data_IF_782328863098
#
_entry.id   IF_782328863098
#
_cell.length_a   1.000
_cell.length_b   1.000
_cell.length_c   1.000
_cell.angle_alpha   90.00
_cell.angle_beta   90.00
_cell.angle_gamma   90.00
#
_symmetry.space_group_name_H-M   'P 1'
#
loop_
_entity.id
_entity.type
_entity.pdbx_description
1 polymer ?
#
# COMPACT_ATOMS: atom_id res chain seq x y z
N UNK A 1 6.53 -42.94 -0.20
CA UNK A 1 6.85 -41.71 -0.11
C UNK A 1 7.74 -41.42 0.96
N UNK A 2 7.70 -42.16 2.19
CA UNK A 2 8.61 -41.53 3.29
C UNK A 2 9.76 -41.27 2.97
N UNK A 3 10.25 -42.78 2.06
CA UNK A 3 12.15 -43.12 1.93
C UNK A 3 12.31 -41.73 1.05
N UNK A 4 11.17 -41.22 -0.13
CA UNK A 4 11.83 -40.53 -1.08
C UNK A 4 11.98 -38.87 -0.52
N UNK A 5 11.40 -38.82 0.71
CA UNK A 5 11.94 -37.77 1.72
C UNK A 5 13.38 -37.95 2.49
N UNK A 6 13.50 -38.64 2.89
CA UNK A 6 14.97 -39.28 3.51
C UNK A 6 15.89 -38.81 2.46
N UNK A 7 15.54 -39.34 1.58
CA UNK A 7 16.63 -39.29 -0.16
C UNK A 7 16.94 -37.91 -0.58
N UNK A 8 15.30 -36.94 -0.06
CA UNK A 8 15.48 -35.25 -0.04
C UNK A 8 16.39 -35.07 0.85
N UNK A 9 16.27 -35.16 2.19
CA UNK A 9 16.69 -34.22 3.21
C UNK A 9 18.68 -34.57 3.02
N UNK A 10 18.82 -36.02 2.75
CA UNK A 10 20.26 -36.21 2.36
C UNK A 10 20.83 -35.65 0.82
N UNK A 11 20.05 -35.56 -0.27
CA UNK A 11 20.12 -34.38 -0.61
C UNK A 11 20.70 -33.03 -0.48
N UNK A 12 19.55 -32.52 0.27
CA UNK A 12 20.13 -31.27 0.93
C UNK A 12 20.77 -31.01 1.39
N UNK A 13 21.37 -31.80 2.26
CA UNK A 13 22.52 -31.83 3.15
C UNK A 13 24.21 -32.14 2.39
N UNK A 14 23.87 -32.88 1.71
CA UNK A 14 25.22 -33.22 1.02
C UNK A 14 25.35 -32.14 -0.28
N UNK A 15 24.13 -31.08 -0.86
CA UNK A 15 24.12 -30.09 -1.85
C UNK A 15 23.82 -28.75 -1.23
N UNK A 16 22.27 -28.83 -1.57
CA UNK A 16 22.39 -27.39 -1.00
C UNK A 16 22.43 -26.63 0.16
N UNK A 17 22.39 -27.35 1.07
CA UNK A 17 22.93 -27.02 2.51
C UNK A 17 24.28 -26.13 2.42
N UNK A 18 25.19 -26.89 1.75
CA UNK A 18 26.66 -26.95 1.43
C UNK A 18 26.71 -25.20 0.79
N UNK A 19 26.17 -25.05 -0.33
CA UNK A 19 25.80 -23.77 -1.04
C UNK A 19 25.20 -22.84 -0.03
N UNK A 20 25.11 -23.27 0.78
CA UNK A 20 24.19 -22.32 2.01
C UNK A 20 24.77 -22.14 3.29
N UNK A 21 25.84 -22.86 3.40
CA UNK A 21 26.38 -23.14 4.67
C UNK A 21 26.55 -21.66 5.76
N UNK A 22 27.44 -21.04 4.80
CA UNK A 22 28.07 -19.24 5.39
C UNK A 22 26.08 -18.90 5.89
N UNK A 23 24.85 -18.89 4.86
CA UNK A 23 23.78 -18.09 5.36
C UNK A 23 23.47 -19.21 7.01
N UNK A 24 23.26 -20.32 7.09
CA UNK A 24 22.84 -20.80 7.60
C UNK A 24 23.49 -20.38 8.83
N UNK A 25 24.73 -20.42 8.87
CA UNK A 25 25.80 -20.21 10.30
C UNK A 25 25.34 -18.62 10.87
N UNK A 26 24.62 -17.84 9.90
CA UNK A 26 24.35 -16.43 9.89
C UNK A 26 23.05 -16.55 11.05
N UNK A 27 22.20 -17.58 10.51
CA UNK A 27 20.57 -17.74 10.90
C UNK A 27 20.76 -18.32 11.99
N UNK A 28 21.76 -19.12 12.54
CA UNK A 28 21.66 -20.04 13.48
C UNK A 28 22.53 -19.04 15.22
N UNK A 29 22.15 -17.61 14.30
CA UNK A 29 22.36 -16.64 15.70
C UNK A 29 21.02 -15.87 16.05
N UNK A 30 19.97 -15.83 14.85
CA UNK A 30 18.73 -15.26 14.73
C UNK A 30 18.50 -15.02 13.85
N UNK A 31 16.98 -14.32 13.60
CA UNK A 31 16.31 -14.33 12.21
C UNK A 31 16.11 -12.81 12.63
N UNK A 32 16.19 -12.31 11.36
CA UNK A 32 15.72 -10.63 10.78
C UNK A 32 15.04 -10.60 9.57
N UNK A 33 13.57 -11.38 9.52
CA UNK A 33 12.85 -10.99 8.63
C UNK A 33 12.23 -9.50 8.37
N UNK A 34 11.86 -8.88 6.85
CA UNK A 34 11.41 -8.07 7.36
C UNK A 34 9.76 -8.17 6.34
N UNK A 35 9.35 -9.62 6.31
CA UNK A 35 8.02 -9.37 5.58
C UNK A 35 7.07 -10.62 6.72
N UNK A 36 6.20 -9.97 7.24
CA UNK A 36 5.54 -11.47 7.48
C UNK A 36 4.66 -11.99 7.08
N UNK A 37 4.64 -13.22 6.44
CA UNK A 37 3.88 -14.08 4.79
C UNK A 37 2.35 -14.93 5.82
N UNK A 38 1.27 -14.64 5.79
CA UNK A 38 0.14 -15.38 6.19
C UNK A 38 -0.27 -15.94 4.78
N UNK A 39 -0.35 -17.26 5.30
CA UNK A 39 -0.93 -18.49 3.67
C UNK A 39 -1.60 -19.36 4.10
N UNK A 40 -2.19 -20.05 3.15
CA UNK A 40 -2.71 -21.60 3.17
C UNK A 40 -2.17 -22.97 3.53
N UNK A 41 -1.93 -23.40 4.34
CA UNK A 41 -1.54 -25.07 4.46
C UNK A 41 -1.68 -25.82 3.32
N UNK A 42 -2.77 -25.25 2.62
CA UNK A 42 -2.76 -26.06 0.64
C UNK A 42 -0.65 -26.41 0.57
N UNK A 43 -0.97 -27.57 0.40
CA UNK A 43 0.15 -28.27 -0.06
C UNK A 43 0.53 -27.87 -1.48
N UNK A 44 0.39 -26.63 -2.52
CA UNK A 44 0.64 -26.07 -3.54
C UNK A 44 1.10 -25.26 -3.13
N UNK A 45 0.94 -24.51 -2.01
CA UNK A 45 1.65 -23.10 -1.57
C UNK A 45 2.56 -22.92 -1.30
N UNK A 46 4.05 -22.70 -1.70
CA UNK A 46 5.26 -22.24 -1.13
C UNK A 46 5.42 -20.90 -0.85
N UNK A 47 5.39 -20.47 0.14
CA UNK A 47 5.81 -18.12 -0.08
C UNK A 47 7.33 -18.64 -0.63
N UNK A 48 8.35 -19.30 -0.36
CA UNK A 48 9.69 -19.25 -0.85
C UNK A 48 9.99 -18.69 -2.06
N UNK A 49 9.21 -20.56 -2.68
CA UNK A 49 9.02 -20.41 -3.80
C UNK A 49 8.55 -19.53 -4.79
N UNK A 50 7.00 -19.22 -4.16
CA UNK A 50 6.73 -17.99 -5.36
C UNK A 50 7.47 -16.71 -5.19
N UNK A 51 7.98 -16.16 -3.71
CA UNK A 51 8.82 -15.06 -3.67
C UNK A 51 10.02 -14.79 -4.38
N UNK A 52 10.85 -15.88 -4.83
CA UNK A 52 12.41 -16.24 -4.97
C UNK A 52 13.18 -15.81 -3.54
N UNK A 53 12.43 -16.51 -2.45
CA UNK A 53 12.94 -15.77 -1.03
C UNK A 53 13.78 -17.04 -0.52
N UNK A 54 14.70 -16.54 -0.09
CA UNK A 54 15.33 -17.69 0.63
C UNK A 54 15.47 -17.80 2.41
N UNK A 55 15.85 -19.24 3.28
CA UNK A 55 15.36 -19.11 4.75
C UNK A 55 15.83 -17.64 5.07
N UNK A 56 14.65 -17.29 6.05
CA UNK A 56 15.35 -15.85 7.03
C UNK A 56 14.58 -14.67 6.71
N UNK A 57 14.40 -14.36 5.50
CA UNK A 57 13.74 -13.76 4.51
C UNK A 57 12.49 -13.18 4.83
N UNK A 58 11.36 -14.39 5.29
CA UNK A 58 10.24 -14.37 5.19
C UNK A 58 9.80 -15.25 6.39
N UNK A 59 8.94 -14.57 7.55
CA UNK A 59 8.39 -14.97 8.63
C UNK A 59 6.85 -15.69 8.36
N UNK A 60 6.38 -16.67 8.48
CA UNK A 60 5.62 -17.05 7.37
C UNK A 60 4.45 -17.76 8.51
N UNK A 61 3.07 -17.99 8.42
CA UNK A 61 2.09 -18.51 9.29
C UNK A 61 0.80 -19.14 8.12
N UNK A 62 1.21 -20.19 8.51
CA UNK A 62 0.05 -21.07 7.87
C UNK A 62 -0.70 -21.67 8.26
N UNK A 63 -1.77 -21.42 7.98
CA UNK A 63 -3.27 -22.66 8.34
C UNK A 63 -4.42 -22.77 7.57
N UNK A 64 -5.37 -23.59 8.17
CA UNK A 64 -6.13 -23.38 6.80
C UNK A 64 -7.31 -22.17 6.35
N UNK A 65 -6.69 -21.85 5.11
CA UNK A 65 -7.40 -20.85 4.96
C UNK A 65 -6.90 -19.26 4.78
N UNK A 66 -5.86 -19.23 5.46
CA UNK A 66 -5.08 -18.09 5.44
C UNK A 66 -5.86 -17.08 6.33
N UNK A 67 -6.52 -17.59 7.37
CA UNK A 67 -7.60 -17.14 8.62
C UNK A 67 -6.49 -16.53 9.74
N UNK A 68 -6.69 -15.00 10.06
CA UNK A 68 -6.27 -14.68 11.43
C UNK A 68 -7.28 -14.45 12.13
N UNK A 69 -7.85 -14.99 12.82
CA UNK A 69 -8.82 -14.98 14.14
C UNK A 69 -8.35 -13.23 14.93
N UNK A 70 -9.99 -12.22 14.85
CA UNK A 70 -9.51 -11.43 15.36
C UNK A 70 -9.28 -11.26 16.79
N UNK A 71 -8.96 -10.35 17.67
CA UNK A 71 -7.64 -9.98 18.74
C UNK A 71 -7.70 -10.80 20.00
N UNK A 72 -9.56 -10.94 20.25
CA UNK A 72 -9.74 -11.88 21.60
C UNK A 72 -9.71 -13.09 21.46
N UNK A 73 -9.64 -13.69 20.45
CA UNK A 73 -9.77 -15.20 20.09
C UNK A 73 -7.91 -15.69 20.34
N UNK A 74 -7.47 -16.51 21.31
CA UNK A 74 -6.42 -17.07 21.51
C UNK A 74 -5.85 -18.54 20.08
N UNK A 75 -4.89 -17.92 19.74
CA UNK A 75 -4.86 -18.88 18.65
C UNK A 75 -3.42 -18.96 18.13
N UNK A 76 -2.82 -20.19 17.45
CA UNK A 76 -1.07 -20.33 17.25
C UNK A 76 -0.80 -19.10 16.18
N UNK A 77 -2.28 -18.23 15.30
CA UNK A 77 -1.79 -16.91 14.65
C UNK A 77 -1.53 -16.23 15.38
N UNK A 78 -2.65 -15.78 16.31
CA UNK A 78 -2.61 -14.79 17.72
C UNK A 78 -0.89 -14.65 18.09
N UNK A 79 -0.71 -15.83 18.43
CA UNK A 79 0.74 -16.08 18.93
C UNK A 79 2.00 -15.54 17.93
N UNK A 80 1.75 -16.16 16.89
CA UNK A 80 2.85 -15.89 15.79
C UNK A 80 2.99 -14.51 15.36
N UNK A 81 1.27 -13.95 15.36
CA UNK A 81 1.69 -12.65 14.79
C UNK A 81 2.33 -11.81 15.92
N UNK A 82 2.22 -11.60 17.04
CA UNK A 82 2.58 -11.23 18.24
C UNK A 82 4.25 -11.61 18.40
N UNK A 83 4.60 -12.75 18.16
CA UNK A 83 6.16 -12.82 18.17
C UNK A 83 6.39 -11.93 17.16
N UNK A 84 6.25 -12.20 16.20
CA UNK A 84 6.44 -11.74 14.98
C UNK A 84 6.90 -10.30 14.70
N UNK A 85 6.04 -9.56 15.78
CA UNK A 85 5.70 -7.68 15.69
C UNK A 85 6.20 -7.65 17.26
N UNK A 86 6.17 -8.47 17.99
CA UNK A 86 6.90 -7.73 19.32
C UNK A 86 8.54 -8.44 19.16
N UNK A 87 8.63 -9.30 18.89
CA UNK A 87 10.12 -10.62 19.13
C UNK A 87 10.75 -10.18 17.92
N UNK A 88 10.65 -9.61 17.06
CA UNK A 88 11.26 -9.41 15.75
C UNK A 88 11.05 -7.75 15.51
N UNK A 89 11.87 -7.02 15.43
CA UNK A 89 11.54 -5.63 15.39
C UNK A 89 11.63 -4.91 13.79
N UNK A 90 12.09 -6.03 13.08
CA UNK A 90 12.22 -6.02 11.59
C UNK A 90 11.33 -5.60 10.67
N UNK A 91 10.30 -6.28 11.19
CA UNK A 91 8.63 -6.49 10.47
C UNK A 91 8.28 -5.02 10.21
N UNK A 92 8.20 -4.92 8.66
CA UNK A 92 7.73 -3.66 7.75
C UNK A 92 6.74 -4.01 7.38
N UNK A 93 6.27 -5.36 7.14
CA UNK A 93 5.20 -6.19 5.68
C UNK A 93 4.59 -7.18 6.23
N UNK A 94 3.20 -6.56 6.42
CA UNK A 94 2.15 -7.94 6.55
C UNK A 94 1.61 -8.33 5.30
N UNK A 95 2.10 -9.59 4.54
CA UNK A 95 1.24 -10.00 3.46
C UNK A 95 -0.02 -11.01 4.04
N UNK A 96 -0.99 -10.72 3.13
CA UNK A 96 -2.25 -11.62 3.78
C UNK A 96 -2.34 -12.41 1.94
N UNK A 97 -2.09 -13.63 2.27
CA UNK A 97 -1.89 -14.64 0.85
C UNK A 97 -2.76 -15.24 0.72
N UNK A 98 -3.92 -15.42 -0.23
CA UNK A 98 -5.17 -16.47 -0.66
C UNK A 98 -4.68 -16.94 -2.02
N UNK A 99 -5.06 -18.21 -2.31
CA UNK A 99 -4.69 -19.05 -3.60
C UNK A 99 -6.03 -19.30 -4.13
N UNK A 100 -5.88 -19.24 -5.58
CA UNK A 100 -7.15 -19.97 -5.93
C UNK A 100 -7.35 -21.48 -6.08
N UNK A 101 -8.52 -22.22 -6.11
CA UNK A 101 -8.68 -23.62 -5.60
C UNK A 101 -9.04 -23.82 -3.94
N UNK A 102 -9.03 -22.86 -3.50
CA UNK A 102 -8.65 -22.57 -1.80
C UNK A 102 -9.87 -24.02 -1.38
N UNK A 103 -9.20 -24.90 -0.83
CA UNK A 103 -10.26 -25.98 0.46
C UNK A 103 -11.39 -25.01 1.03
N UNK A 104 -10.40 -24.58 2.23
CA UNK A 104 -11.22 -23.84 2.79
C UNK A 104 -12.24 -22.99 2.49
N UNK A 105 -12.00 -22.06 1.97
CA UNK A 105 -13.17 -21.48 0.81
C UNK A 105 -14.49 -22.09 0.45
N UNK A 106 -13.69 -23.54 -0.02
CA UNK A 106 -14.83 -24.29 -1.00
C UNK A 106 -15.91 -24.51 0.75
N UNK A 107 -15.19 -25.29 1.35
CA UNK A 107 -15.45 -25.59 2.56
C UNK A 107 -16.58 -24.52 3.15
N UNK A 108 -16.27 -23.50 3.32
CA UNK A 108 -16.80 -21.97 3.70
C UNK A 108 -18.22 -21.70 2.98
N UNK A 109 -18.42 -22.47 1.52
CA UNK A 109 -19.48 -22.21 0.83
C UNK A 109 -20.09 -23.00 0.91
N UNK A 110 -20.16 -24.40 1.35
CA UNK A 110 -20.43 -25.75 1.20
C UNK A 110 -21.54 -25.99 2.58
N UNK A 111 -22.87 -25.89 2.43
CA UNK A 111 -23.99 -26.21 3.22
C UNK A 111 -23.17 -27.45 4.48
N UNK A 112 -23.66 -27.23 5.90
CA UNK A 112 -23.27 -28.31 6.47
C UNK A 112 -21.86 -29.27 6.59
N UNK A 113 -20.93 -28.25 6.34
CA UNK A 113 -20.32 -28.61 6.60
C UNK A 113 -19.38 -29.51 7.97
N UNK A 114 -19.91 -28.77 9.15
CA UNK A 114 -19.98 -29.35 10.10
C UNK A 114 -20.34 -31.05 10.53
N UNK A 115 -21.10 -31.17 9.66
CA UNK A 115 -21.64 -32.70 9.90
C UNK A 115 -20.13 -33.61 9.44
N UNK A 116 -19.46 -32.94 8.25
CA UNK A 116 -18.05 -34.04 8.33
C UNK A 116 -17.11 -33.44 8.63
N UNK A 117 -16.80 -32.43 8.77
CA UNK A 117 -15.46 -31.71 9.09
C UNK A 117 -15.46 -30.47 10.45
N UNK A 118 -16.24 -30.35 11.83
CA UNK A 118 -16.82 -30.03 13.09
C UNK A 118 -15.77 -28.95 13.41
N UNK A 119 -14.39 -29.46 13.41
CA UNK A 119 -12.99 -28.29 13.62
C UNK A 119 -13.14 -27.35 12.49
N UNK A 120 -13.21 -28.02 11.55
CA UNK A 120 -12.86 -26.95 10.49
C UNK A 120 -14.06 -25.95 9.98
N UNK A 121 -15.37 -26.32 10.26
CA UNK A 121 -16.34 -25.75 10.41
C UNK A 121 -16.48 -24.57 11.47
N UNK A 122 -15.72 -24.95 12.46
CA UNK A 122 -15.91 -24.23 13.62
C UNK A 122 -14.82 -23.29 13.28
N UNK A 123 -13.25 -23.52 12.60
CA UNK A 123 -12.13 -22.59 12.40
C UNK A 123 -12.81 -21.39 11.28
N UNK A 124 -13.61 -22.01 10.34
CA UNK A 124 -14.22 -21.27 9.51
C UNK A 124 -15.20 -20.22 9.60
N UNK A 125 -15.40 -20.54 11.17
CA UNK A 125 -16.63 -19.08 11.70
C UNK A 125 -15.50 -17.88 11.88
N UNK A 126 -14.55 -17.93 11.57
CA UNK A 126 -13.67 -16.67 11.78
C UNK A 126 -13.57 -16.25 9.87
N UNK A 127 -14.39 -16.65 9.27
CA UNK A 127 -14.52 -16.29 7.66
C UNK A 127 -15.94 -15.91 7.44
N UNK A 128 -17.24 -15.99 8.46
CA UNK A 128 -18.59 -16.09 8.25
C UNK A 128 -18.81 -14.47 7.28
N UNK A 129 -18.15 -13.31 7.73
CA UNK A 129 -18.18 -12.18 7.12
C UNK A 129 -18.33 -12.05 5.80
N UNK A 130 -17.56 -13.13 5.53
CA UNK A 130 -17.30 -13.20 3.38
C UNK A 130 -18.73 -13.91 3.17
N UNK A 131 -19.55 -14.54 3.59
CA UNK A 131 -20.93 -15.42 3.06
C UNK A 131 -22.04 -14.18 3.35
N UNK A 132 -21.36 -13.41 4.08
CA UNK A 132 -22.79 -11.95 3.92
C UNK A 132 -22.41 -11.65 2.58
N UNK A 133 -21.10 -11.28 2.03
CA UNK A 133 -20.43 -10.50 1.08
C UNK A 133 -21.02 -11.08 -0.32
N UNK A 134 -20.55 -12.30 -0.22
CA UNK A 134 -21.20 -13.11 -1.66
C UNK A 134 -22.90 -13.48 -1.78
N UNK A 135 -23.55 -13.63 -0.28
CA UNK A 135 -24.96 -13.60 -0.72
C UNK A 135 -25.70 -12.05 -0.67
N UNK A 136 -25.24 -11.15 -0.23
CA UNK A 136 -25.46 -9.77 -0.83
C UNK A 136 -25.01 -8.98 -2.21
N UNK A 137 -23.97 -9.12 -3.00
CA UNK A 137 -23.93 -9.08 -3.78
C UNK A 137 -24.87 -9.56 -5.04
N UNK A 138 -25.64 -8.78 -6.20
CA UNK A 138 -26.17 -9.16 -7.29
C UNK A 138 -25.65 -9.37 -8.63
N UNK A 139 -24.39 -9.55 -8.25
CA UNK A 139 -23.38 -9.61 -9.25
C UNK A 139 -22.64 -11.32 -9.05
N UNK A 140 -22.88 -11.80 -7.58
CA UNK A 140 -22.57 -13.21 -7.47
C UNK A 140 -22.86 -13.91 -8.81
N UNK A 141 -21.94 -14.95 -9.02
CA UNK A 141 -21.62 -15.65 -9.78
C UNK A 141 -22.57 -17.35 -9.91
N UNK A 142 -23.56 -17.45 -10.80
CA UNK A 142 -23.69 -18.97 -10.19
C UNK A 142 -22.97 -19.79 -10.28
N UNK A 143 -22.00 -20.10 -11.07
CA UNK A 143 -20.60 -20.80 -11.23
C UNK A 143 -19.57 -20.89 -10.00
N UNK A 144 -19.71 -22.12 -8.86
CA UNK A 144 -19.45 -22.50 -7.74
C UNK A 144 -17.46 -21.82 -7.80
N UNK A 145 -17.25 -22.17 -8.87
CA UNK A 145 -15.34 -22.01 -9.00
C UNK A 145 -15.18 -20.57 -9.08
N UNK A 146 -16.29 -19.75 -9.63
CA UNK A 146 -16.42 -18.23 -9.72
C UNK A 146 -16.25 -17.62 -8.03
N UNK A 147 -17.73 -18.30 -7.34
CA UNK A 147 -18.06 -18.24 -6.13
C UNK A 147 -16.47 -18.63 -5.07
N UNK A 148 -15.85 -19.42 -5.38
CA UNK A 148 -15.08 -19.87 -4.40
C UNK A 148 -13.85 -18.93 -5.17
N UNK A 149 -13.35 -18.22 -6.10
CA UNK A 149 -12.50 -17.25 -6.54
C UNK A 149 -12.50 -16.36 -5.52
N UNK A 150 -14.33 -15.67 -5.68
CA UNK A 150 -14.69 -14.42 -5.03
C UNK A 150 -14.63 -14.61 -3.14
N UNK A 151 -14.61 -15.38 -2.96
CA UNK A 151 -14.90 -16.03 -1.22
C UNK A 151 -13.11 -15.46 -1.13
N UNK A 152 -12.65 -16.35 -1.76
CA UNK A 152 -11.16 -16.17 -1.07
C UNK A 152 -10.30 -14.64 -1.02
N UNK A 153 -10.71 -13.81 -2.32
CA UNK A 153 -10.34 -12.89 -2.60
C UNK A 153 -11.07 -11.55 -1.18
N UNK A 154 -12.31 -11.95 -1.15
CA UNK A 154 -13.28 -11.48 -0.24
C UNK A 154 -11.66 -11.56 1.76
N UNK A 155 -12.49 -12.96 1.59
CA UNK A 155 -11.50 -13.68 3.04
C UNK A 155 -10.16 -12.76 3.24
N UNK A 156 -9.18 -12.66 2.18
CA UNK A 156 -8.14 -11.51 2.08
C UNK A 156 -8.14 -10.54 2.63
N UNK A 157 -9.42 -9.92 2.40
CA UNK A 157 -9.88 -8.59 3.49
C UNK A 157 -10.36 -8.57 4.30
N UNK A 158 -11.25 -9.87 4.43
CA UNK A 158 -11.84 -10.17 5.87
C UNK A 158 -10.52 -10.06 6.61
N UNK A 159 -9.52 -10.88 6.51
CA UNK A 159 -8.58 -11.50 7.57
C UNK A 159 -7.24 -9.96 7.64
N UNK A 160 -7.19 -9.30 6.57
CA UNK A 160 -6.98 -7.41 6.99
C UNK A 160 -7.66 -7.00 7.93
N UNK A 161 -8.49 -6.65 8.06
CA UNK A 161 -9.94 -6.17 8.63
C UNK A 161 -9.35 -6.58 10.16
N UNK A 162 -9.48 -7.81 10.35
CA UNK A 162 -9.10 -9.39 11.71
C UNK A 162 -7.79 -8.56 12.31
N UNK A 163 -6.77 -8.31 11.16
CA UNK A 163 -5.57 -7.59 12.01
C UNK A 163 -5.58 -6.35 12.69
N UNK A 164 -6.07 -5.48 11.50
CA UNK A 164 -6.49 -4.07 12.18
C UNK A 164 -6.82 -3.81 13.65
N UNK A 165 -8.14 -5.07 14.07
CA UNK A 165 -8.58 -5.45 15.75
C UNK A 165 -7.26 -5.59 16.73
N UNK A 166 -6.17 -5.94 16.19
CA UNK A 166 -5.08 -6.08 16.86
C UNK A 166 -4.76 -4.42 17.43
N UNK A 167 -4.29 -4.41 18.82
CA UNK A 167 -3.54 -2.87 19.06
C UNK A 167 -2.23 -2.77 18.52
N UNK A 168 -1.85 -3.52 18.53
CA UNK A 168 0.01 -3.55 18.74
C UNK A 168 -0.18 -2.73 16.84
N UNK A 169 -0.93 -3.42 15.99
CA UNK A 169 -1.03 -3.70 14.68
C UNK A 169 -1.65 -2.19 14.03
N UNK A 170 -2.54 -1.98 14.50
CA UNK A 170 -3.00 -0.72 14.43
C UNK A 170 -2.81 0.73 15.12
N UNK A 171 -1.59 0.44 16.46
CA UNK A 171 -0.35 1.01 16.85
C UNK A 171 0.45 1.69 16.00
N UNK A 172 0.87 0.70 14.98
CA UNK A 172 2.13 0.47 14.08
C UNK A 172 1.72 0.88 12.82
N UNK A 173 0.46 0.90 12.61
CA UNK A 173 -0.03 1.45 11.12
C UNK A 173 -0.23 2.76 11.18
N UNK A 174 -0.57 3.24 12.09
CA UNK A 174 -1.04 4.81 12.78
C UNK A 174 0.00 5.36 12.48
N UNK A 175 1.39 4.61 12.93
CA UNK A 175 3.14 5.57 12.75
C UNK A 175 3.11 5.14 11.50
N UNK A 176 3.52 4.82 10.94
CA UNK A 176 3.57 3.95 9.35
C UNK A 176 5.05 3.26 9.58
N UNK A 177 5.09 2.32 10.42
CA UNK A 177 6.12 1.53 10.89
C UNK A 177 5.71 0.32 10.17
N UNK A 178 4.28 -0.19 9.80
CA UNK A 178 3.98 -1.27 9.14
C UNK A 178 3.17 -0.88 7.69
N UNK A 179 3.23 -1.96 7.08
CA UNK A 179 1.86 -1.83 6.27
C UNK A 179 1.52 -3.39 5.92
N UNK A 180 0.03 -3.08 5.63
CA UNK A 180 -0.77 -4.25 5.14
C UNK A 180 -0.87 -4.78 3.66
N UNK A 181 -0.75 -5.78 3.25
CA UNK A 181 -0.99 -6.10 1.95
C UNK A 181 -1.45 -7.54 1.55
N UNK A 182 -2.51 -7.51 1.23
CA UNK A 182 -3.61 -8.31 0.21
C UNK A 182 -2.96 -8.69 -0.92
N UNK A 183 -2.78 -10.40 -1.03
CA UNK A 183 -2.48 -11.48 -2.05
C UNK A 183 -3.00 -12.27 -2.64
N UNK A 184 -3.46 -12.65 -3.75
CA UNK A 184 -3.85 -13.76 -4.30
C UNK A 184 -3.29 -14.50 -5.52
N UNK A 185 -2.69 -15.75 -5.40
CA UNK A 185 -2.12 -16.46 -5.76
C UNK A 185 -3.07 -17.32 -6.98
N UNK A 186 -2.58 -17.22 -8.35
CA UNK A 186 -3.68 -18.08 -9.02
C UNK A 186 -2.84 -19.42 -9.52
N UNK A 187 -3.09 -20.46 -9.40
CA UNK A 187 -2.07 -21.51 -10.14
C UNK A 187 -2.08 -21.98 -11.43
N UNK A 188 -3.23 -21.56 -12.14
CA UNK A 188 -2.74 -21.76 -13.31
C UNK A 188 -2.64 -21.45 -13.88
N UNK A 189 -2.03 -20.15 -13.57
CA UNK A 189 -1.50 -19.00 -14.34
C UNK A 189 0.03 -19.02 -13.88
N UNK A 190 0.43 -18.84 -12.71
CA UNK A 190 1.34 -18.68 -11.80
C UNK A 190 1.78 -17.06 -11.25
N UNK A 191 0.28 -16.17 -11.49
CA UNK A 191 0.35 -14.94 -11.73
C UNK A 191 -0.24 -14.75 -9.77
N UNK A 192 0.57 -13.80 -9.16
CA UNK A 192 -0.14 -12.82 -8.37
C UNK A 192 -0.99 -11.61 -8.39
N UNK A 193 -1.60 -11.65 -8.02
CA UNK A 193 -2.79 -10.67 -7.66
C UNK A 193 -2.49 -9.64 -6.39
N UNK A 194 -2.63 -8.49 -6.27
CA UNK A 194 -2.28 -7.68 -5.14
C UNK A 194 -3.45 -6.64 -4.87
N UNK A 195 -3.96 -6.70 -3.83
CA UNK A 195 -4.96 -5.52 -3.70
C UNK A 195 -4.49 -4.19 -3.55
N UNK A 196 -4.98 -3.34 -4.48
CA UNK A 196 -4.99 -2.09 -4.47
C UNK A 196 -6.20 -1.06 -3.77
N UNK A 197 -5.97 -0.50 -2.29
CA UNK A 197 -7.07 0.00 -1.69
C UNK A 197 -7.48 1.30 -2.63
N UNK A 198 -7.28 1.96 -3.34
CA UNK A 198 -7.60 3.01 -4.31
C UNK A 198 -8.88 2.18 -5.29
N UNK A 199 -7.82 1.83 -5.85
CA UNK A 199 -9.11 0.98 -6.89
C UNK A 199 -9.92 0.02 -6.09
N UNK A 200 -9.99 -0.76 -4.99
CA UNK A 200 -10.80 -1.74 -4.45
C UNK A 200 -11.02 -3.03 -4.94
N UNK A 201 -9.51 -3.19 -5.81
CA UNK A 201 -9.84 -4.33 -6.57
C UNK A 201 -7.84 -5.03 -6.81
N UNK A 202 -8.19 -6.26 -7.09
CA UNK A 202 -7.23 -6.72 -7.11
C UNK A 202 -6.46 -7.37 -8.69
N UNK A 203 -5.65 -5.99 -9.08
CA UNK A 203 -4.60 -5.73 -9.48
C UNK A 203 -3.46 -6.91 -10.04
N UNK A 204 -3.55 -7.25 -10.97
CA UNK A 204 -2.21 -8.11 -11.24
C UNK A 204 -0.86 -7.48 -11.04
N UNK A 205 -0.19 -8.34 -10.23
CA UNK A 205 1.63 -7.80 -10.11
C UNK A 205 2.13 -6.67 -10.72
N UNK A 206 2.25 -6.68 -12.12
CA UNK A 206 2.63 -5.73 -13.06
C UNK A 206 2.04 -4.70 -12.98
N UNK A 207 0.90 -4.26 -12.89
CA UNK A 207 -0.31 -3.31 -12.60
C UNK A 207 0.10 -2.60 -11.14
N UNK A 208 -0.49 -3.50 -10.33
CA UNK A 208 0.34 -2.88 -9.04
C UNK A 208 1.27 -2.35 -8.60
N UNK A 209 2.68 -3.12 -9.10
CA UNK A 209 4.17 -2.53 -9.26
C UNK A 209 3.90 -1.30 -9.64
N UNK A 210 3.64 -1.26 -11.05
CA UNK A 210 3.24 0.41 -11.71
C UNK A 210 2.70 1.45 -10.75
N UNK A 211 1.44 0.90 -10.33
CA UNK A 211 0.91 2.16 -9.44
C UNK A 211 1.99 2.36 -8.20
N UNK A 212 2.49 0.92 -7.79
CA UNK A 212 2.75 1.71 -6.31
C UNK A 212 3.84 2.77 -6.81
N UNK A 213 4.80 2.43 -7.67
CA UNK A 213 5.88 3.09 -8.19
C UNK A 213 5.50 4.71 -8.48
N UNK A 214 4.53 4.65 -9.61
CA UNK A 214 3.80 5.94 -9.57
C UNK A 214 3.41 6.94 -8.87
N UNK A 215 2.84 6.06 -7.54
CA UNK A 215 2.49 6.44 -6.16
C UNK A 215 3.68 7.36 -5.40
N UNK A 216 4.88 6.52 -5.83
CA UNK A 216 5.62 6.76 -4.35
C UNK A 216 6.46 8.14 -5.41
N UNK A 217 6.24 7.92 -6.61
CA UNK A 217 6.69 9.13 -7.19
C UNK A 217 6.04 10.14 -7.09
N UNK A 218 5.10 10.25 -7.51
CA UNK A 218 3.96 11.50 -7.31
C UNK A 218 4.26 11.92 -5.70
N UNK A 219 4.63 11.46 -4.50
CA UNK A 219 4.73 11.58 -3.19
C UNK A 219 6.12 12.27 -3.20
N UNK A 220 7.00 11.61 -3.53
CA UNK A 220 8.43 12.18 -3.99
C UNK A 220 8.67 13.76 -4.42
N UNK A 221 7.74 13.65 -5.81
CA UNK A 221 8.07 14.82 -6.48
C UNK A 221 7.01 15.89 -5.77
N UNK A 222 5.95 15.48 -5.17
CA UNK A 222 4.94 16.79 -4.50
C UNK A 222 5.91 17.33 -2.67
N UNK A 223 6.68 16.59 -2.62
CA UNK A 223 7.32 16.56 -1.39
C UNK A 223 8.83 17.84 -1.42
N UNK A 224 8.74 18.00 -2.85
CA UNK A 224 10.16 18.70 -3.38
C UNK A 224 9.73 19.70 -3.74
N UNK A 225 8.34 19.71 -4.69
CA UNK A 225 7.81 20.58 -4.99
C UNK A 225 7.35 21.61 -3.92
N UNK A 226 7.01 20.98 -2.74
CA UNK A 226 6.15 21.61 -1.43
C UNK A 226 7.84 22.34 -0.97
N UNK A 227 8.72 21.91 -1.05
CA UNK A 227 9.80 22.47 -0.41
C UNK A 227 10.58 23.33 -0.64
N UNK A 228 10.58 23.37 -2.21
CA UNK A 228 11.08 24.63 -3.34
C UNK A 228 10.20 25.61 -3.31
N UNK A 229 8.61 25.34 -2.98
CA UNK A 229 7.51 26.88 -3.18
C UNK A 229 7.68 27.29 -1.56
N UNK A 230 7.56 26.48 -0.53
CA UNK A 230 8.14 26.74 1.29
C UNK A 230 8.68 28.22 0.89
N UNK A 231 10.10 28.78 0.80
CA UNK A 231 10.96 30.07 0.66
C UNK A 231 9.91 31.26 -0.34
N UNK A 232 8.96 30.97 -1.18
CA UNK A 232 8.13 31.79 -1.80
C UNK A 232 7.34 32.10 -1.27
N UNK A 233 6.71 31.73 -0.28
CA UNK A 233 5.41 31.60 0.36
C UNK A 233 5.48 32.94 1.54
N UNK A 234 6.85 33.98 1.10
CA UNK A 234 6.97 35.36 2.02
C UNK A 234 7.17 36.61 0.91
N UNK A 235 6.22 36.59 0.18
CA UNK A 235 6.63 37.63 -0.91
C UNK A 235 6.48 39.32 -0.10
N UNK A 236 7.51 39.91 -0.53
CA UNK A 236 7.83 41.17 -0.06
C UNK A 236 6.88 42.67 -0.55
N UNK A 237 6.56 42.11 -1.98
CA UNK A 237 5.98 43.29 -2.50
C UNK A 237 4.51 42.87 -3.33
N UNK A 238 3.86 43.73 -3.39
CA UNK A 238 2.22 43.33 -4.31
C UNK A 238 2.40 42.58 -5.87
N UNK A 239 4.07 42.98 -6.37
CA UNK A 239 4.08 42.29 -7.80
C UNK A 239 4.59 40.94 -7.43
N UNK A 240 5.33 40.53 -6.52
CA UNK A 240 5.83 39.06 -5.95
C UNK A 240 4.61 38.53 -5.43
N UNK A 241 3.34 38.93 -4.42
CA UNK A 241 2.45 38.40 -4.16
C UNK A 241 1.71 38.07 -5.67
N UNK A 242 1.37 38.97 -6.57
CA UNK A 242 0.09 38.57 -7.65
C UNK A 242 0.96 37.73 -8.59
N UNK A 243 2.78 37.75 -8.69
CA UNK A 243 3.47 36.82 -9.60
C UNK A 243 3.48 35.30 -8.99
N UNK A 244 2.81 34.48 -7.11
CA UNK A 244 3.27 33.54 -6.36
C UNK A 244 1.54 33.37 -6.35
N UNK A 245 0.55 34.09 -6.73
CA UNK A 245 -0.88 33.67 -6.92
C UNK A 245 -0.86 33.29 -8.27
N UNK A 246 -0.47 33.71 -9.57
CA UNK A 246 -0.31 33.22 -10.82
C UNK A 246 0.29 31.59 -10.77
N UNK A 247 1.43 31.53 -10.08
CA UNK A 247 2.09 30.57 -9.94
C UNK A 247 1.37 29.33 -9.61
N UNK A 248 0.62 29.44 -8.36
CA UNK A 248 -0.46 29.11 -7.41
C UNK A 248 -1.86 28.46 -8.10
N UNK A 249 -2.00 29.15 -9.42
CA UNK A 249 -2.95 28.85 -10.30
C UNK A 249 -2.43 27.97 -11.04
N UNK A 250 -1.33 27.90 -11.84
CA UNK A 250 -0.70 27.15 -12.87
C UNK A 250 -0.70 25.86 -11.72
N UNK A 251 -0.06 25.48 -10.91
CA UNK A 251 0.02 24.61 -10.06
C UNK A 251 -0.41 23.29 -9.49
N UNK A 252 -1.87 24.03 -9.68
CA UNK A 252 -3.51 23.21 -9.73
C UNK A 252 -3.21 22.35 -11.06
N UNK A 253 -3.06 23.01 -12.23
CA UNK A 253 -3.11 22.46 -13.38
C UNK A 253 -2.36 20.71 -13.60
N UNK A 254 -0.80 21.59 -13.17
CA UNK A 254 0.90 20.69 -13.66
C UNK A 254 1.59 21.04 -12.70
N UNK A 255 2.90 20.68 -12.56
CA UNK A 255 4.10 21.06 -11.98
C UNK A 255 4.96 21.57 -13.51
N UNK A 256 4.84 22.03 -14.80
CA UNK A 256 5.24 22.42 -15.92
C UNK A 256 6.21 23.82 -15.22
N UNK A 257 5.45 24.82 -14.89
CA UNK A 257 6.18 25.82 -14.43
C UNK A 257 7.40 26.10 -13.43
N UNK A 258 7.53 25.09 -12.50
CA UNK A 258 8.82 24.92 -11.85
C UNK A 258 9.81 23.52 -11.87
N UNK A 259 9.30 22.63 -12.93
CA UNK A 259 9.28 21.36 -12.99
C UNK A 259 11.15 21.47 -13.68
N UNK A 260 11.63 22.70 -14.44
CA UNK A 260 12.85 22.77 -14.39
C UNK A 260 14.41 22.99 -13.12
N UNK A 261 13.43 23.48 -12.48
CA UNK A 261 14.09 24.31 -10.74
C UNK A 261 13.94 22.83 -9.73
N UNK A 262 13.01 21.47 -9.82
CA UNK A 262 12.90 20.13 -9.48
C UNK A 262 13.27 19.23 -9.86
N UNK A 263 12.98 18.89 -11.25
CA UNK A 263 13.50 17.60 -11.89
C UNK A 263 14.19 17.01 -11.69
N UNK A 264 15.82 17.14 -11.37
CA UNK A 264 17.16 16.87 -10.66
C UNK A 264 17.41 16.53 -9.75
N UNK A 265 16.32 16.63 -8.95
CA UNK A 265 16.26 16.70 -7.43
C UNK A 265 15.44 14.99 -7.00
N UNK A 266 14.42 15.59 -8.09
CA UNK A 266 13.29 14.26 -8.24
C UNK A 266 13.80 13.34 -8.76
N UNK A 267 14.69 13.22 -9.69
CA UNK A 267 15.42 12.28 -10.54
C UNK A 267 15.91 11.21 -9.58
N UNK A 268 17.53 11.78 -8.96
CA UNK A 268 18.29 11.36 -8.23
C UNK A 268 17.33 10.61 -6.58
N UNK A 269 16.59 11.61 -6.38
CA UNK A 269 15.58 10.93 -5.30
C UNK A 269 15.13 9.36 -5.67
N UNK A 270 14.34 9.57 -6.71
CA UNK A 270 13.51 8.61 -7.63
C UNK A 270 14.24 7.41 -7.48
N UNK A 271 16.01 7.81 -8.05
CA UNK A 271 16.60 6.53 -9.00
C UNK A 271 16.97 5.86 -7.26
N UNK A 272 17.17 6.72 -6.50
CA UNK A 272 17.77 6.19 -4.69
C UNK A 272 16.74 4.69 -4.25
N UNK A 273 15.14 5.69 -4.52
CA UNK A 273 14.34 4.71 -4.05
C UNK A 273 13.89 3.62 -4.80
N UNK A 274 13.82 3.43 -5.72
CA UNK A 274 12.94 2.62 -7.19
C UNK A 274 14.23 2.18 -8.02
N UNK A 275 15.45 2.69 -8.29
CA UNK A 275 16.36 2.66 -9.73
C UNK A 275 16.44 1.15 -9.50
N UNK A 276 16.21 0.20 -8.32
CA UNK A 276 16.70 -1.41 -8.63
C UNK A 276 15.66 -1.98 -9.56
N UNK A 277 14.20 -1.44 -9.70
CA UNK A 277 13.29 -1.96 -10.76
C UNK A 277 13.87 -1.89 -12.21
N UNK A 278 15.06 -1.10 -12.53
CA UNK A 278 15.40 -0.48 -14.13
C UNK A 278 16.98 -0.70 -14.00
N UNK A 279 17.29 -0.96 -15.52
CA UNK A 279 18.77 -1.48 -15.74
C UNK A 279 19.40 -0.72 -15.42
N UNK A 280 19.32 1.10 -16.11
CA UNK A 280 20.50 2.26 -15.32
C UNK A 280 19.72 3.39 -15.42
N UNK A 281 20.35 4.44 -15.01
CA UNK A 281 19.63 5.80 -14.66
C UNK A 281 19.66 6.24 -16.07
N UNK A 282 19.38 5.69 -17.45
CA UNK A 282 19.18 5.73 -18.64
C UNK A 282 17.95 5.23 -19.15
N UNK A 283 17.56 4.21 -18.32
CA UNK A 283 16.48 3.48 -19.10
C UNK A 283 15.31 3.77 -19.61
N UNK A 284 14.74 3.67 -20.20
CA UNK A 284 13.85 4.38 -20.90
C UNK A 284 12.70 4.90 -20.20
N UNK A 285 12.33 3.83 -19.50
CA UNK A 285 11.24 3.32 -18.58
C UNK A 285 11.38 4.39 -17.60
N UNK A 286 12.27 4.57 -17.04
CA UNK A 286 12.91 5.27 -15.82
C UNK A 286 12.48 6.66 -16.44
N UNK A 287 13.17 6.93 -17.47
CA UNK A 287 13.28 8.58 -18.28
C UNK A 287 11.73 8.54 -18.02
N UNK A 288 10.99 8.13 -18.52
CA UNK A 288 9.44 8.29 -18.79
C UNK A 288 8.84 8.45 -17.32
N UNK A 289 9.30 7.35 -16.58
CA UNK A 289 8.34 7.56 -15.28
C UNK A 289 8.73 9.18 -14.35
N UNK A 290 9.60 9.64 -14.23
CA UNK A 290 10.19 10.85 -13.61
C UNK A 290 9.65 11.77 -14.45
N UNK A 291 9.97 11.90 -15.51
CA UNK A 291 9.37 13.21 -16.75
C UNK A 291 7.83 12.95 -16.47
N UNK A 292 6.90 12.20 -16.51
CA UNK A 292 5.46 12.58 -16.42
C UNK A 292 5.15 12.78 -14.79
N UNK A 293 6.18 12.78 -13.59
CA UNK A 293 5.86 14.06 -12.76
C UNK A 293 5.63 14.67 -13.06
N UNK A 294 6.09 15.83 -13.87
CA UNK A 294 5.36 17.29 -14.53
C UNK A 294 4.44 17.41 -14.60
N UNK A 295 3.14 16.22 -14.65
CA UNK A 295 2.16 16.51 -14.51
C UNK A 295 1.31 16.14 -13.63
N UNK A 296 2.01 16.03 -12.47
CA UNK A 296 1.05 15.83 -11.05
C UNK A 296 0.75 17.10 -10.98
N UNK A 297 -0.46 17.30 -10.07
CA UNK A 297 -1.04 18.34 -9.50
C UNK A 297 -0.88 18.64 -8.15
N UNK A 298 -0.73 19.61 -7.34
CA UNK A 298 -0.57 19.42 -5.81
C UNK A 298 -1.52 19.58 -5.30
N UNK A 299 -2.12 19.20 -4.48
CA UNK A 299 -3.13 18.68 -3.93
C UNK A 299 -3.67 20.22 -2.34
N UNK A 300 -2.25 20.41 -2.03
CA UNK A 300 -2.33 21.08 -0.67
C UNK A 300 -1.60 22.11 -0.72
N UNK A 301 -1.98 23.24 -1.90
CA UNK A 301 -1.38 24.30 -1.73
C UNK A 301 -1.36 25.34 -0.60
N UNK A 302 -2.69 25.05 -0.16
CA UNK A 302 -3.57 25.48 1.35
C UNK A 302 -2.77 25.89 2.57
N UNK A 303 -1.64 24.61 2.56
CA UNK A 303 -0.06 24.90 3.93
C UNK A 303 -0.31 25.80 3.95
N UNK A 304 0.53 26.65 2.44
CA UNK A 304 0.78 27.77 2.64
C UNK A 304 0.19 29.19 2.74
N UNK A 305 -1.23 29.01 3.02
CA UNK A 305 -2.09 30.45 3.15
C UNK A 305 -1.64 31.02 3.92
N UNK A 306 -1.20 30.47 5.36
CA UNK A 306 -0.83 31.55 6.66
C UNK A 306 0.12 32.38 6.35
N UNK A 307 1.30 31.57 5.72
CA UNK A 307 2.65 31.70 5.35
C UNK A 307 2.21 33.43 4.71
N UNK A 308 1.59 32.99 3.34
CA UNK A 308 1.05 33.92 2.42
C UNK A 308 0.35 35.19 3.25
N UNK A 309 -0.75 34.88 3.69
CA UNK A 309 -1.38 35.94 4.81
C UNK A 309 -0.17 37.39 5.86
N UNK A 310 0.34 36.12 6.24
CA UNK A 310 1.90 36.30 7.38
C UNK A 310 2.40 37.83 6.72
N UNK A 311 2.65 37.57 5.16
CA UNK A 311 3.45 38.65 4.25
C UNK A 311 3.19 39.81 3.96
N UNK A 312 4.51 40.72 3.65
CA UNK A 312 4.45 42.11 3.63
C UNK A 312 3.74 42.49 2.21
N UNK A 313 3.92 41.41 1.24
CA UNK A 313 3.36 41.75 -0.03
C UNK A 313 2.03 41.63 -0.05
N UNK A 314 1.25 40.26 0.61
CA UNK A 314 0.26 40.49 1.23
C UNK A 314 -0.61 41.49 1.47
N UNK A 315 -0.23 41.48 2.65
CA UNK A 315 -0.77 43.22 3.74
C UNK A 315 -0.62 44.47 2.43
N UNK A 316 0.01 45.00 1.61
CA UNK A 316 0.09 46.23 1.24
C UNK A 316 -1.08 45.99 -0.07
N UNK A 317 -1.14 44.52 -1.05
CA UNK A 317 -2.09 44.13 -1.74
C UNK A 317 -3.74 44.76 -1.19
N UNK A 318 -3.78 43.87 0.01
CA UNK A 318 -4.93 44.54 0.40
C UNK A 318 -5.07 46.09 0.76
N UNK A 319 -4.20 47.01 1.52
CA UNK A 319 -4.17 48.44 1.73
C UNK A 319 -4.53 48.83 0.54
N UNK A 320 -3.99 48.70 -0.45
CA UNK A 320 -4.45 48.87 -2.01
C UNK A 320 -5.25 48.72 -2.72
N UNK A 321 -5.92 47.59 -2.76
CA UNK A 321 -7.44 47.25 -3.21
C UNK A 321 -8.50 47.57 -2.22
N UNK A 322 -8.15 47.94 -0.79
CA UNK A 322 -9.25 48.92 -0.34
C UNK A 322 -9.35 50.25 -0.66
N UNK A 323 -8.04 51.01 -0.51
CA UNK A 323 -8.36 52.34 -1.01
C UNK A 323 -8.49 52.20 -2.98
N UNK A 324 -8.43 51.63 -3.36
CA UNK A 324 -9.55 51.94 -4.42
C UNK A 324 -10.78 51.32 -4.70
N UNK A 325 -11.29 50.50 -3.42
CA UNK A 325 -12.52 50.43 -3.47
C UNK A 325 -13.05 51.61 -2.65
N UNK A 326 -12.88 52.61 -2.01
CA UNK A 326 -12.90 53.86 -1.37
C UNK A 326 -12.97 55.06 -2.77
N UNK A 327 -11.98 54.55 -3.89
CA UNK A 327 -12.04 55.74 -4.36
C UNK A 327 -12.35 55.88 -5.97
N UNK A 328 -13.28 54.41 -6.47
CA UNK A 328 -14.08 54.31 -7.38
C UNK A 328 -15.77 54.57 -7.44
N UNK A 329 -16.72 54.82 -8.48
CA UNK A 329 -18.49 55.04 -8.16
C UNK A 329 -18.68 54.10 -8.31
N UNK A 330 -19.76 53.45 -7.47
CA UNK A 330 -20.27 52.57 -7.48
C UNK A 330 -20.98 51.78 -8.53
N UNK A 331 -20.47 50.49 -9.28
CA UNK A 331 -21.04 49.71 -10.25
C UNK A 331 -21.15 48.40 -9.79
N UNK A 332 -22.47 47.30 -9.85
CA UNK A 332 -22.55 46.48 -8.78
C UNK A 332 -21.88 45.03 -8.74
N UNK A 333 -21.71 44.63 -7.35
CA UNK A 333 -20.81 43.46 -7.35
C UNK A 333 -20.99 42.46 -8.23
N UNK A 334 -19.78 41.79 -7.84
CA UNK A 334 -18.79 40.46 -8.17
C UNK A 334 -17.76 40.15 -7.81
N UNK A 335 -17.87 39.66 -6.17
CA UNK A 335 -16.72 39.76 -4.97
C UNK A 335 -16.95 38.50 -5.23
N UNK A 336 -15.50 37.41 -5.47
CA UNK A 336 -15.37 36.20 -4.90
C UNK A 336 -14.73 36.34 -3.47
N UNK A 337 -15.65 36.31 -2.51
CA UNK A 337 -15.47 36.23 -0.87
C UNK A 337 -14.47 35.20 -0.52
N UNK A 338 -13.83 34.96 0.59
CA UNK A 338 -12.25 34.56 0.93
C UNK A 338 -13.35 32.74 1.23
N UNK A 339 -13.06 31.82 0.74
CA UNK A 339 -13.38 30.23 0.91
C UNK A 339 -13.77 29.47 2.34
N UNK A 340 -15.48 30.04 2.23
CA UNK A 340 -16.39 29.67 3.12
C UNK A 340 -16.19 27.57 3.27
N UNK A 341 -15.81 27.08 3.79
CA UNK A 341 -16.02 25.90 3.42
C UNK A 341 -18.11 25.65 3.66
N UNK A 342 -18.16 24.45 2.48
CA UNK A 342 -19.47 24.03 2.27
C UNK A 342 -19.17 22.68 2.44
N UNK A 343 -19.10 21.74 2.92
CA UNK A 343 -19.48 20.42 2.93
C UNK A 343 -21.08 20.29 2.94
N UNK A 344 -21.78 19.61 2.25
CA UNK A 344 -23.08 19.16 2.86
C UNK A 344 -23.45 17.96 2.55
N UNK A 345 -23.79 17.07 3.29
CA UNK A 345 -23.86 15.30 3.23
C UNK A 345 -23.43 14.60 2.05
#
# INVERSE_FOLDING_TARGET
>A
MLIRLMLGVRKFQDGSFKEMEGMFKKLSTGQNPEILFITCVDSRVDPNLITQTKPGDLFVIRNVGNIIPPSNVPSSEAAGLVFALNGLDSIKHIIVCGHSHCGAMKGLLTPNLHEKLPEVASWLTHSHSVLKHINHSENSSQDFSKKVLEATKQNVLAQMEHLKTYRLIADKLDRNEITLHGWFYEFETGEVFVYEATQKDFLPLENALTFAVSTRRDKIIEDIAMKHLEPLTHPQTIKKYEELMQLFSDLKIDLKSIWHAIKEEARLKLWDEVGGLYTSPEDVSFKKLWEEGSQLKIKNLTDFQKNIEDSTGYQNYLKQTMLHSFFSPSIPKSIPGPLSNGFQF
#
